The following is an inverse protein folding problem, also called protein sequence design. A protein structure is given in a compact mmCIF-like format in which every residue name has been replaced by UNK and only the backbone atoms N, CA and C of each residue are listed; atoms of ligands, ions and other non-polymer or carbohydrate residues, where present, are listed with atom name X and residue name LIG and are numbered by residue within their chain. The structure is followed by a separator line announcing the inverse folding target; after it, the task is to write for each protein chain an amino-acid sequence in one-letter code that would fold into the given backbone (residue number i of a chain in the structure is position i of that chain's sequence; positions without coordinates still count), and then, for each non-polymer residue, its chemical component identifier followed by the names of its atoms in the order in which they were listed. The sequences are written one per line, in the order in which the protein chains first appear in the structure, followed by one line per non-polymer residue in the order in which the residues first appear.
data_IF_369000881877
#
_entry.id   IF_369000881877
#
_cell.length_a   1.000
_cell.length_b   1.000
_cell.length_c   1.000
_cell.angle_alpha   90.00
_cell.angle_beta   90.00
_cell.angle_gamma   90.00
#
_symmetry.space_group_name_H-M   'P 1'
#
loop_
_entity.id
_entity.type
_entity.pdbx_description
1 polymer ?
#
# COMPACT_ATOMS: atom_id res chain seq x y z
N UNK A 1 24.77 -8.31 -4.36
CA UNK A 1 24.80 -9.30 -5.72
C UNK A 1 23.28 -9.01 -5.89
N UNK A 2 21.86 -9.34 -5.05
CA UNK A 2 20.87 -8.84 -5.28
C UNK A 2 19.96 -7.37 -5.68
N UNK A 3 20.51 -5.97 -5.07
CA UNK A 3 19.89 -5.37 -5.33
C UNK A 3 20.29 -4.83 -6.71
N UNK A 4 21.90 -5.07 -7.51
CA UNK A 4 21.78 -4.71 -8.98
C UNK A 4 21.41 -5.02 -9.66
N UNK A 5 20.21 -6.49 -9.79
CA UNK A 5 19.89 -7.42 -10.31
C UNK A 5 18.27 -6.68 -10.15
N UNK A 6 17.81 -6.09 -9.44
CA UNK A 6 16.42 -5.38 -8.92
C UNK A 6 16.83 -3.87 -9.56
N UNK A 7 17.57 -3.07 -9.89
CA UNK A 7 17.87 -2.11 -9.72
C UNK A 7 17.45 -2.04 -11.51
N UNK A 8 17.92 -3.54 -12.56
CA UNK A 8 17.73 -3.40 -13.96
C UNK A 8 16.37 -3.63 -13.96
N UNK A 9 15.35 -4.63 -13.11
CA UNK A 9 14.20 -4.46 -13.40
C UNK A 9 13.31 -3.64 -13.40
N UNK A 10 13.67 -2.91 -12.78
CA UNK A 10 12.92 -0.87 -12.95
C UNK A 10 12.99 -0.63 -13.85
N UNK A 11 13.90 -1.04 -14.48
CA UNK A 11 14.44 -0.17 -16.19
C UNK A 11 13.37 -0.54 -17.34
N UNK A 12 13.19 -1.64 -17.39
CA UNK A 12 13.13 -2.61 -18.47
C UNK A 12 11.85 -2.15 -19.33
N UNK A 13 10.96 -1.49 -18.52
CA UNK A 13 9.71 -0.54 -19.05
C UNK A 13 9.02 0.44 -18.96
N UNK A 14 9.99 1.00 -18.62
CA UNK A 14 9.81 2.75 -18.25
C UNK A 14 10.35 3.64 -19.56
N UNK A 15 9.95 4.24 -19.63
CA UNK A 15 9.53 5.22 -21.16
C UNK A 15 10.68 6.14 -20.81
N UNK A 16 11.68 6.30 -21.45
CA UNK A 16 13.20 6.97 -21.22
C UNK A 16 13.28 8.85 -22.07
N UNK A 17 13.41 9.65 -21.37
CA UNK A 17 13.04 10.77 -21.68
C UNK A 17 14.19 12.15 -21.75
N UNK A 18 15.59 11.52 -21.07
CA UNK A 18 16.73 12.10 -21.18
C UNK A 18 16.89 12.82 -22.24
N UNK A 19 17.19 12.23 -23.57
CA UNK A 19 17.01 13.03 -24.90
C UNK A 19 15.75 14.09 -25.29
N UNK A 20 15.00 14.32 -24.78
CA UNK A 20 13.98 15.00 -24.95
C UNK A 20 13.92 16.25 -24.04
N UNK A 21 14.64 15.80 -22.77
CA UNK A 21 14.92 16.70 -21.29
C UNK A 21 16.37 17.57 -21.93
N UNK A 22 17.15 16.88 -22.65
CA UNK A 22 18.41 17.63 -23.20
C UNK A 22 17.87 18.89 -24.46
N UNK A 23 17.28 18.29 -24.98
CA UNK A 23 16.56 19.08 -26.42
C UNK A 23 15.58 20.44 -25.66
N UNK A 24 15.19 20.15 -24.55
CA UNK A 24 14.10 21.62 -23.91
C UNK A 24 14.96 22.49 -22.98
N UNK A 25 16.10 22.07 -22.53
CA UNK A 25 17.12 22.73 -21.36
C UNK A 25 16.69 24.15 -21.71
N UNK A 26 17.06 25.03 -22.74
CA UNK A 26 16.78 26.46 -23.30
C UNK A 26 15.40 27.02 -23.87
N UNK A 27 14.82 25.67 -24.01
CA UNK A 27 13.22 26.32 -24.28
C UNK A 27 12.35 26.58 -23.48
N UNK A 28 12.70 25.63 -22.25
CA UNK A 28 11.87 25.30 -20.95
C UNK A 28 11.85 25.48 -19.83
N UNK A 29 13.51 24.69 -19.66
CA UNK A 29 14.10 24.21 -18.51
C UNK A 29 14.41 25.37 -17.64
N UNK A 30 15.26 26.50 -18.04
CA UNK A 30 15.90 27.97 -18.03
C UNK A 30 15.25 28.81 -18.35
N UNK A 31 13.55 28.44 -19.21
CA UNK A 31 13.11 29.55 -19.33
C UNK A 31 12.64 30.65 -18.07
N UNK A 32 11.63 31.76 -18.35
CA UNK A 32 11.41 32.59 -17.29
C UNK A 32 9.70 31.96 -16.88
N UNK A 33 9.60 31.40 -15.94
CA UNK A 33 7.97 31.35 -15.30
C UNK A 33 6.65 32.37 -16.30
N UNK A 34 7.09 33.79 -16.44
CA UNK A 34 6.05 34.87 -16.99
C UNK A 34 6.08 34.35 -18.60
N UNK A 35 7.16 33.37 -19.27
CA UNK A 35 6.91 32.98 -20.67
C UNK A 35 6.10 31.80 -20.45
N UNK A 36 6.85 30.78 -19.72
CA UNK A 36 6.35 29.28 -19.76
C UNK A 36 4.65 29.40 -19.65
N UNK A 37 4.15 30.38 -19.17
CA UNK A 37 2.84 30.69 -18.45
C UNK A 37 1.64 30.65 -19.95
N UNK A 38 2.10 31.34 -20.83
CA UNK A 38 1.62 31.28 -22.21
C UNK A 38 2.10 30.37 -23.01
N UNK A 39 2.70 29.66 -22.69
CA UNK A 39 2.96 28.64 -23.58
C UNK A 39 2.06 26.99 -24.05
N UNK A 40 2.44 26.79 -24.94
CA UNK A 40 1.44 25.61 -25.59
C UNK A 40 2.47 25.00 -25.45
N UNK A 41 1.26 23.58 -25.06
CA UNK A 41 1.93 22.01 -24.61
C UNK A 41 2.79 21.59 -26.43
N UNK A 42 3.71 21.20 -26.08
CA UNK A 42 4.13 20.06 -27.01
C UNK A 42 4.21 18.97 -26.57
N UNK A 43 4.70 18.46 -28.27
CA UNK A 43 4.83 16.93 -28.41
C UNK A 43 5.91 16.45 -28.94
N UNK A 44 6.74 15.60 -28.52
CA UNK A 44 8.30 15.45 -28.62
C UNK A 44 8.08 14.13 -28.33
N UNK A 45 9.17 13.52 -29.93
CA UNK A 45 9.22 12.26 -29.77
C UNK A 45 11.20 11.83 -29.77
N UNK A 46 11.37 10.57 -28.84
CA UNK A 46 12.57 10.29 -28.38
C UNK A 46 12.98 9.52 -29.42
N UNK A 47 14.47 8.92 -29.75
CA UNK A 47 15.02 8.22 -30.59
C UNK A 47 14.64 6.73 -30.50
N UNK A 48 14.05 6.15 -29.38
CA UNK A 48 13.00 4.86 -29.54
C UNK A 48 12.10 4.86 -30.12
N UNK A 49 11.32 6.28 -30.74
CA UNK A 49 10.04 6.82 -30.82
C UNK A 49 8.94 6.61 -29.60
N UNK A 50 9.18 6.84 -28.82
CA UNK A 50 8.46 6.82 -27.62
C UNK A 50 8.07 8.72 -27.11
N UNK A 51 6.56 8.56 -27.80
CA UNK A 51 6.07 10.13 -27.40
C UNK A 51 5.89 10.93 -25.99
N UNK A 52 6.04 11.85 -25.83
CA UNK A 52 6.28 12.86 -24.95
C UNK A 52 5.32 14.14 -24.94
N UNK A 53 4.58 14.62 -23.73
CA UNK A 53 3.78 15.92 -23.79
C UNK A 53 4.83 16.64 -23.07
N UNK A 54 5.18 17.25 -23.06
CA UNK A 54 5.76 18.60 -22.71
C UNK A 54 5.10 19.88 -22.39
N UNK A 55 4.81 20.43 -21.16
CA UNK A 55 3.94 21.43 -20.86
C UNK A 55 4.52 22.00 -18.91
N UNK A 56 3.44 23.72 -19.34
CA UNK A 56 4.05 23.57 -18.00
C UNK A 56 2.74 24.01 -17.30
N UNK A 57 2.43 23.66 -16.09
CA UNK A 57 1.23 23.71 -15.46
C UNK A 57 1.65 25.01 -13.92
N UNK A 58 0.66 25.32 -13.46
CA UNK A 58 0.30 26.15 -11.96
C UNK A 58 -0.45 25.25 -11.64
N UNK A 59 -0.40 24.90 -10.48
CA UNK A 59 -1.16 24.45 -9.34
C UNK A 59 -1.03 24.72 -7.87
N UNK A 60 -2.01 24.15 -6.89
CA UNK A 60 -1.56 24.31 -5.58
C UNK A 60 -1.26 22.85 -4.97
N UNK A 61 0.17 22.97 -4.19
CA UNK A 61 0.02 21.97 -3.39
C UNK A 61 -0.08 21.13 -2.36
N UNK A 62 -0.23 20.36 -1.70
CA UNK A 62 -0.74 19.83 -0.30
C UNK A 62 -1.02 20.84 0.56
N UNK A 63 0.26 22.01 0.83
CA UNK A 63 0.22 22.72 2.09
C UNK A 63 -0.31 24.50 1.31
N UNK A 64 -1.35 24.21 0.14
CA UNK A 64 -2.04 25.42 -0.53
C UNK A 64 -1.36 26.18 -0.89
N UNK A 65 0.07 25.91 -1.64
CA UNK A 65 1.24 26.82 -2.10
C UNK A 65 1.41 26.55 -3.54
N UNK A 66 1.21 27.66 -4.24
CA UNK A 66 1.13 28.17 -5.45
C UNK A 66 2.12 27.18 -6.32
N UNK A 67 2.58 26.05 -6.73
CA UNK A 67 3.36 25.62 -7.53
C UNK A 67 3.50 25.79 -8.90
N UNK A 68 4.74 26.13 -9.67
CA UNK A 68 4.79 26.25 -11.21
C UNK A 68 6.12 25.11 -11.38
N UNK A 69 5.68 24.36 -12.90
CA UNK A 69 5.71 23.38 -13.43
C UNK A 69 6.26 22.97 -14.31
N UNK A 70 7.17 22.42 -15.10
CA UNK A 70 7.31 22.31 -16.43
C UNK A 70 7.63 20.20 -16.36
N UNK A 71 6.60 19.74 -16.78
CA UNK A 71 5.94 18.39 -16.78
C UNK A 71 6.61 17.81 -18.35
N UNK A 72 7.55 16.87 -18.15
CA UNK A 72 7.64 15.94 -19.29
C UNK A 72 7.00 14.58 -19.42
N UNK A 73 5.80 14.07 -19.76
CA UNK A 73 4.80 13.12 -19.54
C UNK A 73 4.81 12.51 -20.41
N UNK A 74 4.90 10.88 -20.40
CA UNK A 74 4.92 9.71 -21.88
C UNK A 74 3.54 9.64 -22.10
N UNK A 75 3.23 9.31 -23.03
CA UNK A 75 1.82 9.16 -23.82
C UNK A 75 1.32 7.74 -23.45
N UNK A 76 0.52 7.97 -23.29
CA UNK A 76 -1.02 6.35 -22.78
C UNK A 76 -2.08 6.84 -23.68
N UNK A 77 -2.56 5.07 -23.74
CA UNK A 77 -3.87 5.19 -24.22
C UNK A 77 -4.90 4.74 -23.67
N UNK A 78 -6.01 5.71 -23.97
CA UNK A 78 -6.77 5.36 -22.66
C UNK A 78 -8.29 5.24 -23.81
N UNK A 79 -9.12 4.02 -23.26
CA UNK A 79 -9.90 3.49 -23.63
C UNK A 79 -11.22 4.35 -23.81
N UNK A 80 -11.59 4.88 -24.58
CA UNK A 80 -13.19 5.36 -24.53
C UNK A 80 -13.89 4.59 -25.20
N UNK A 81 -15.22 4.50 -24.73
CA UNK A 81 -16.44 4.54 -25.72
C UNK A 81 -17.29 5.60 -26.24
N UNK A 82 -17.23 5.53 -27.56
CA UNK A 82 -17.90 6.76 -28.03
C UNK A 82 -19.27 5.61 -28.32
N UNK A 83 -20.54 6.85 -28.32
CA UNK A 83 -21.62 6.25 -28.81
C UNK A 83 -22.03 7.14 -30.06
N UNK A 84 -22.39 6.28 -31.31
CA UNK A 84 -22.75 6.41 -32.24
C UNK A 84 -23.81 6.24 -32.47
N UNK A 85 -24.59 6.61 -33.95
CA UNK A 85 -26.05 6.34 -34.60
C UNK A 85 -25.79 4.97 -34.73
N UNK A 86 -24.61 4.20 -35.24
CA UNK A 86 -24.47 2.51 -35.40
C UNK A 86 -23.93 1.82 -34.17
N UNK A 87 -23.71 2.43 -33.10
CA UNK A 87 -24.33 1.85 -31.40
C UNK A 87 -22.72 2.53 -30.85
N UNK A 88 -22.61 1.51 -29.73
CA UNK A 88 -20.90 1.70 -29.34
C UNK A 88 -19.96 1.09 -30.35
N UNK A 89 -18.71 2.55 -29.80
CA UNK A 89 -17.50 2.17 -30.58
C UNK A 89 -16.55 2.54 -29.82
N UNK A 90 -15.75 0.98 -29.28
CA UNK A 90 -14.60 1.34 -29.09
C UNK A 90 -13.70 1.97 -29.32
N UNK A 91 -12.88 3.31 -29.10
CA UNK A 91 -12.22 3.67 -29.57
C UNK A 91 -10.39 4.17 -28.40
N UNK A 92 -8.86 4.55 -28.78
CA UNK A 92 -8.43 5.05 -27.93
C UNK A 92 -8.00 6.48 -28.35
N UNK A 93 -7.98 7.20 -26.78
CA UNK A 93 -7.11 8.61 -27.06
C UNK A 93 -5.94 8.58 -26.83
N UNK A 94 -4.98 9.19 -26.73
CA UNK A 94 -3.90 9.61 -26.39
C UNK A 94 -4.33 10.89 -25.31
N UNK A 95 -3.50 10.16 -24.37
CA UNK A 95 -3.28 11.20 -22.74
C UNK A 95 -2.15 11.39 -22.36
N UNK A 96 -1.80 12.05 -21.94
CA UNK A 96 -0.06 12.39 -21.01
C UNK A 96 -0.62 12.99 -19.49
N UNK A 97 -0.37 11.86 -18.89
CA UNK A 97 -1.09 11.77 -17.84
C UNK A 97 0.18 12.04 -16.42
N UNK A 98 -0.18 13.19 -15.47
CA UNK A 98 1.02 13.08 -14.68
C UNK A 98 1.48 12.04 -14.03
N UNK A 99 2.63 11.99 -13.25
CA UNK A 99 2.67 11.26 -12.44
C UNK A 99 2.65 9.85 -12.65
N UNK A 100 2.56 9.36 -14.08
CA UNK A 100 3.19 7.93 -14.11
C UNK A 100 4.28 7.58 -14.58
N UNK A 101 4.70 6.18 -14.52
CA UNK A 101 6.23 5.90 -14.68
C UNK A 101 6.64 6.67 -15.67
N UNK A 102 7.96 7.28 -15.81
CA UNK A 102 8.48 8.09 -17.23
C UNK A 102 8.26 9.33 -16.97
N UNK A 103 7.34 9.92 -16.00
CA UNK A 103 7.31 11.40 -16.12
C UNK A 103 8.75 12.15 -14.93
N UNK A 104 8.98 13.07 -15.89
CA UNK A 104 9.75 13.65 -14.85
C UNK A 104 8.93 15.33 -14.73
N UNK A 105 9.41 15.85 -13.84
CA UNK A 105 8.75 17.57 -13.15
C UNK A 105 9.87 17.95 -12.75
N UNK A 106 10.23 19.27 -13.74
CA UNK A 106 11.43 20.31 -12.91
C UNK A 106 9.98 21.24 -12.16
N UNK A 107 10.10 22.13 -10.97
CA UNK A 107 9.51 22.63 -9.86
C UNK A 107 9.99 24.31 -9.81
N UNK A 108 9.31 25.05 -10.12
CA UNK A 108 9.81 26.40 -10.40
C UNK A 108 9.68 27.00 -9.47
N UNK A 109 10.29 28.26 -8.69
CA UNK A 109 9.69 29.10 -8.09
C UNK A 109 9.22 30.30 -8.78
N UNK A 110 8.03 30.46 -8.78
CA UNK A 110 7.32 31.15 -9.33
C UNK A 110 7.77 32.96 -9.78
N UNK A 111 8.44 33.28 -8.67
CA UNK A 111 9.04 34.96 -9.01
C UNK A 111 10.54 34.81 -9.26
N UNK A 112 11.36 33.98 -9.49
CA UNK A 112 12.54 34.33 -9.42
C UNK A 112 13.12 33.12 -10.98
N UNK A 113 11.82 32.03 -11.15
CA UNK A 113 12.24 31.05 -12.04
C UNK A 113 12.98 30.30 -11.51
N UNK A 114 13.70 30.00 -10.69
CA UNK A 114 14.93 28.77 -9.89
C UNK A 114 14.11 27.37 -10.02
N UNK A 115 14.90 26.33 -10.43
CA UNK A 115 14.88 25.45 -9.40
C UNK A 115 14.47 25.15 -8.32
N UNK A 116 13.38 24.54 -8.17
CA UNK A 116 12.69 23.98 -6.78
C UNK A 116 13.43 22.87 -6.15
N UNK A 117 12.81 21.67 -7.19
CA UNK A 117 13.02 20.48 -6.70
C UNK A 117 12.77 19.52 -8.49
N UNK A 118 13.49 18.48 -8.86
CA UNK A 118 13.03 17.74 -9.77
C UNK A 118 12.49 16.39 -9.30
N UNK A 119 11.33 15.98 -9.81
CA UNK A 119 10.61 14.74 -9.67
C UNK A 119 10.95 13.89 -10.93
N UNK A 120 11.29 12.48 -10.29
CA UNK A 120 10.81 11.47 -11.15
C UNK A 120 10.14 10.24 -10.70
N UNK A 121 9.36 10.10 -11.70
CA UNK A 121 8.14 9.46 -11.70
C UNK A 121 8.26 7.83 -12.02
N UNK A 122 8.69 7.03 -11.26
CA UNK A 122 8.95 5.20 -11.41
C UNK A 122 7.92 4.25 -11.36
N UNK A 123 6.68 4.28 -10.63
CA UNK A 123 5.99 3.74 -10.20
C UNK A 123 4.90 3.93 -10.96
N UNK A 124 3.72 2.71 -10.95
CA UNK A 124 2.35 3.19 -11.70
C UNK A 124 1.63 4.11 -10.84
N UNK A 125 1.83 4.46 -9.28
CA UNK A 125 1.42 5.07 -8.64
C UNK A 125 2.11 6.83 -8.74
N UNK A 126 1.50 7.28 -8.64
CA UNK A 126 1.82 8.65 -8.91
C UNK A 126 2.59 9.17 -7.27
N UNK A 127 2.34 8.67 -6.33
CA UNK A 127 2.58 9.19 -5.12
C UNK A 127 3.85 8.56 -4.49
N UNK A 128 3.93 7.84 -5.74
CA UNK A 128 5.51 6.51 -5.10
C UNK A 128 7.07 7.08 -6.30
N UNK A 129 7.54 8.50 -5.84
CA UNK A 129 8.86 9.14 -6.69
C UNK A 129 10.13 9.31 -5.53
N UNK A 130 11.10 9.71 -6.55
CA UNK A 130 11.81 10.62 -5.77
C UNK A 130 12.32 12.20 -6.20
N UNK A 131 12.57 12.40 -5.39
CA UNK A 131 12.39 14.18 -5.55
C UNK A 131 13.67 15.05 -5.10
N UNK A 132 14.74 15.36 -6.18
CA UNK A 132 15.67 16.01 -6.00
C UNK A 132 15.40 17.64 -5.94
N UNK A 133 15.92 17.99 -4.63
CA UNK A 133 16.35 19.13 -4.54
C UNK A 133 17.54 20.24 -4.30
N UNK A 134 17.69 21.19 -3.82
CA UNK A 134 18.65 22.23 -3.76
C UNK A 134 19.37 21.52 -1.94
N UNK A 135 20.29 21.57 -2.15
CA UNK A 135 20.74 21.35 -0.59
C UNK A 135 21.02 22.56 -0.10
N UNK A 136 21.29 22.28 1.19
CA UNK A 136 21.18 23.84 2.05
C UNK A 136 21.74 25.52 2.05
N UNK A 137 22.57 25.35 0.73
CA UNK A 137 23.06 26.25 0.68
C UNK A 137 22.87 26.77 -1.30
N UNK A 138 21.26 26.32 -1.25
CA UNK A 138 20.99 26.42 -2.59
C UNK A 138 21.30 25.73 -3.77
N UNK A 139 20.65 26.16 -4.93
CA UNK A 139 20.34 24.87 -5.98
C UNK A 139 21.45 25.15 -7.09
N UNK A 140 22.48 25.87 -6.39
CA UNK A 140 23.59 26.17 -7.41
C UNK A 140 24.82 24.80 -6.45
N UNK A 141 24.18 24.27 -5.61
CA UNK A 141 25.06 23.17 -4.76
C UNK A 141 25.45 21.94 -4.98
N UNK A 142 25.73 21.07 -4.51
CA UNK A 142 25.28 19.54 -4.97
C UNK A 142 23.52 18.97 -4.14
N UNK A 143 22.91 18.45 -4.95
CA UNK A 143 21.51 17.99 -4.62
C UNK A 143 21.40 17.38 -3.59
N UNK A 144 19.86 16.75 -3.06
CA UNK A 144 19.71 16.09 -1.82
C UNK A 144 18.65 15.42 -2.71
N UNK A 145 18.48 14.00 -2.48
CA UNK A 145 17.06 12.99 -2.89
C UNK A 145 16.40 12.67 -1.73
N UNK A 146 15.30 12.63 -1.63
CA UNK A 146 14.18 11.92 -1.18
C UNK A 146 13.38 11.05 -1.92
N UNK A 147 13.30 10.23 -0.98
CA UNK A 147 12.45 9.07 -1.59
C UNK A 147 11.01 8.83 -1.03
N UNK A 148 9.71 9.12 -1.57
CA UNK A 148 8.69 9.21 -0.88
C UNK A 148 8.30 8.14 -1.51
N UNK A 149 7.17 7.98 -0.54
CA UNK A 149 5.70 6.58 -0.55
C UNK A 149 4.88 7.13 0.13
N UNK A 150 3.59 7.09 -0.82
CA UNK A 150 2.47 7.70 -0.35
C UNK A 150 2.38 9.08 0.75
N UNK A 151 2.95 9.70 0.96
CA UNK A 151 3.60 11.03 1.90
C UNK A 151 4.66 10.41 2.50
N UNK A 152 5.24 9.59 3.08
CA UNK A 152 6.03 9.04 4.18
C UNK A 152 7.46 9.02 3.08
N UNK A 153 8.32 9.21 4.27
CA UNK A 153 10.17 9.06 3.85
C UNK A 153 10.41 7.46 3.69
N UNK A 154 10.91 7.58 2.73
CA UNK A 154 11.52 5.49 2.06
C UNK A 154 13.08 5.89 2.28
N UNK A 155 13.42 7.39 2.24
CA UNK A 155 15.01 7.88 2.33
C UNK A 155 15.01 9.60 2.58
N UNK A 156 15.27 10.02 3.37
CA UNK A 156 15.28 11.51 3.20
C UNK A 156 16.94 12.06 3.13
N UNK A 157 16.69 13.68 2.43
CA UNK A 157 18.41 14.27 2.96
C UNK A 157 19.31 13.97 2.45
N UNK A 158 19.48 12.67 0.98
CA UNK A 158 20.31 12.17 1.19
C UNK A 158 21.12 12.50 0.10
N UNK A 159 22.43 13.09 0.29
CA UNK A 159 23.05 13.81 -0.65
C UNK A 159 23.49 13.04 -1.50
N UNK A 160 23.63 13.66 -2.98
CA UNK A 160 23.90 12.98 -4.70
C UNK A 160 25.23 13.21 -4.90
N UNK A 161 26.30 14.49 -4.74
CA UNK A 161 27.17 14.97 -5.26
C UNK A 161 26.86 15.42 -6.68
N UNK A 162 25.70 15.44 -6.65
CA UNK A 162 25.56 16.28 -8.55
C UNK A 162 25.04 17.69 -8.02
N UNK A 163 24.66 18.33 -9.15
CA UNK A 163 23.78 20.34 -9.34
C UNK A 163 22.73 19.14 -9.45
N UNK A 164 21.54 20.44 -9.55
CA UNK A 164 20.28 20.40 -9.96
C UNK A 164 20.38 20.43 -11.90
N UNK A 165 21.44 21.13 -12.20
CA UNK A 165 21.55 21.41 -13.68
C UNK A 165 21.87 20.33 -14.40
N UNK A 166 22.53 19.18 -13.56
CA UNK A 166 22.97 18.07 -14.07
C UNK A 166 22.18 17.11 -14.30
N UNK A 167 20.41 17.16 -13.16
CA UNK A 167 19.29 16.22 -13.40
C UNK A 167 18.73 16.73 -14.36
N UNK A 168 19.18 17.60 -15.12
CA UNK A 168 17.83 18.13 -15.94
C UNK A 168 18.31 17.21 -17.80
N UNK A 169 19.26 16.48 -17.41
CA UNK A 169 19.26 15.19 -18.90
C UNK A 169 19.72 13.96 -18.45
N UNK A 170 19.45 13.71 -17.06
CA UNK A 170 19.93 12.09 -16.63
C UNK A 170 18.82 11.55 -17.07
N UNK A 171 19.32 10.19 -17.43
CA UNK A 171 18.26 9.12 -17.89
C UNK A 171 18.04 8.82 -16.28
N UNK A 172 17.10 8.20 -15.94
CA UNK A 172 16.47 7.64 -14.98
C UNK A 172 17.31 6.19 -14.66
N UNK A 173 18.02 6.00 -15.40
CA UNK A 173 19.02 4.24 -15.26
C UNK A 173 20.27 5.36 -14.39
N UNK A 174 20.57 6.21 -15.24
CA UNK A 174 21.50 7.49 -14.46
C UNK A 174 21.35 7.72 -13.16
N UNK A 175 19.70 8.22 -12.56
CA UNK A 175 19.45 8.54 -11.35
C UNK A 175 19.71 7.19 -10.00
N UNK A 176 19.30 6.37 -10.76
CA UNK A 176 19.28 5.21 -9.66
C UNK A 176 20.99 4.45 -9.65
N UNK A 177 21.76 4.39 -10.20
CA UNK A 177 22.76 4.16 -10.24
C UNK A 177 23.51 4.85 -9.60
N UNK A 178 23.39 6.37 -9.49
CA UNK A 178 23.79 7.28 -8.92
C UNK A 178 23.55 7.65 -7.32
N UNK A 179 22.30 6.61 -7.29
CA UNK A 179 21.85 6.43 -5.89
C UNK A 179 21.30 5.28 -5.09
N UNK A 180 21.72 3.90 -6.11
CA UNK A 180 21.94 2.81 -5.75
C UNK A 180 22.47 2.34 -4.33
N UNK A 181 23.34 2.88 -3.40
CA UNK A 181 24.02 2.70 -2.48
C UNK A 181 23.20 3.59 -1.57
N UNK A 182 22.09 4.37 -1.53
CA UNK A 182 22.03 5.55 -0.73
C UNK A 182 20.27 5.56 -0.69
N UNK A 183 19.69 5.13 -1.54
CA UNK A 183 17.88 5.03 -1.42
C UNK A 183 17.89 3.44 -1.61
N UNK A 184 16.58 3.03 -1.00
CA UNK A 184 15.84 1.57 -1.04
C UNK A 184 15.45 1.42 -1.79
N UNK A 185 16.01 1.20 -3.20
CA UNK A 185 15.42 1.49 -4.75
C UNK A 185 14.32 -0.26 -4.45
N UNK A 186 15.22 -0.92 -3.91
CA UNK A 186 13.95 -2.57 -3.00
C UNK A 186 12.73 -1.91 -3.12
N UNK A 187 12.38 -1.37 -2.75
CA UNK A 187 10.95 -0.53 -2.20
C UNK A 187 10.38 0.30 -3.25
N UNK A 188 10.86 0.18 -4.55
CA UNK A 188 10.03 0.29 -5.55
C UNK A 188 9.84 -0.57 -6.39
N UNK A 189 10.14 -1.56 -6.23
CA UNK A 189 10.15 -2.85 -7.41
C UNK A 189 9.04 -3.82 -6.84
N UNK A 190 8.25 -3.82 -7.71
CA UNK A 190 6.57 -5.23 -7.69
C UNK A 190 6.56 -5.73 -8.37
N UNK A 191 6.08 -7.17 -7.79
CA UNK A 191 5.96 -8.03 -9.11
C UNK A 191 4.34 -8.32 -9.29
N UNK A 192 3.83 -8.15 -9.88
CA UNK A 192 2.27 -8.12 -10.73
C UNK A 192 2.17 -9.27 -10.17
N UNK A 193 2.99 -10.73 -10.88
CA UNK A 193 2.46 -12.01 -11.18
C UNK A 193 2.65 -12.84 -9.32
N UNK A 194 3.53 -11.79 -8.44
CA UNK A 194 3.29 -12.79 -7.12
C UNK A 194 2.77 -11.96 -6.22
N UNK A 195 1.29 -11.43 -7.09
CA UNK A 195 0.47 -10.35 -5.94
C UNK A 195 -1.24 -11.78 -6.36
N UNK A 196 -1.16 -12.62 -7.52
CA UNK A 196 -1.96 -13.03 -8.28
C UNK A 196 -2.97 -13.98 -7.16
N UNK A 197 -2.41 -14.49 -5.99
CA UNK A 197 -2.71 -15.19 -5.12
C UNK A 197 -3.75 -14.45 -4.14
N UNK A 198 -3.28 -13.42 -3.91
CA UNK A 198 -4.04 -12.63 -2.84
C UNK A 198 -5.78 -11.86 -3.98
N UNK A 199 -5.36 -11.43 -5.32
CA UNK A 199 -6.31 -11.31 -6.29
C UNK A 199 -7.61 -12.07 -6.28
N UNK A 200 -6.71 -13.22 -6.14
CA UNK A 200 -7.81 -14.59 -6.69
C UNK A 200 -8.71 -14.79 -4.74
N UNK A 201 -7.92 -14.93 -4.06
CA UNK A 201 -8.66 -15.14 -2.39
C UNK A 201 -9.50 -13.63 -2.26
N UNK A 202 -9.26 -12.80 -2.59
CA UNK A 202 -10.28 -11.90 -2.59
C UNK A 202 -11.35 -11.55 -3.19
N UNK A 203 -11.27 -12.37 -4.74
CA UNK A 203 -12.52 -12.86 -5.60
C UNK A 203 -13.02 -13.86 -4.93
N UNK A 204 -12.53 -15.00 -4.43
CA UNK A 204 -13.46 -15.67 -3.81
C UNK A 204 -14.18 -15.44 -1.93
N UNK A 205 -13.40 -14.17 -1.56
CA UNK A 205 -13.60 -13.79 -0.60
C UNK A 205 -15.51 -12.78 -0.87
N UNK A 206 -14.92 -12.28 -2.07
CA UNK A 206 -16.11 -11.04 -2.57
C UNK A 206 -17.29 -12.16 -3.03
N UNK A 207 -17.25 -13.01 -3.21
CA UNK A 207 -18.47 -13.88 -3.83
C UNK A 207 -19.19 -14.69 -2.77
N UNK A 208 -19.02 -14.57 -1.71
CA UNK A 208 -19.70 -15.02 -0.31
C UNK A 208 -20.12 -13.85 0.47
N UNK A 209 -19.52 -12.60 0.45
CA UNK A 209 -20.05 -11.71 0.81
C UNK A 209 -21.60 -11.59 1.71
N UNK A 210 -22.43 -11.93 0.44
CA UNK A 210 -23.83 -11.70 0.12
C UNK A 210 -24.58 -12.84 1.26
N UNK A 211 -23.48 -13.75 1.46
CA UNK A 211 -24.23 -15.08 2.64
C UNK A 211 -24.14 -14.70 4.18
N UNK A 212 -23.01 -13.54 4.68
CA UNK A 212 -22.90 -13.33 5.79
C UNK A 212 -24.16 -12.37 5.70
N UNK A 213 -24.38 -12.05 7.55
CA UNK A 213 -24.92 -11.43 8.22
C UNK A 213 -24.03 -11.10 9.92
N UNK A 214 -23.68 -9.88 9.84
CA UNK A 214 -23.18 -9.63 11.49
C UNK A 214 -23.80 -10.08 12.80
N UNK A 215 -23.49 -11.01 13.26
CA UNK A 215 -23.49 -10.82 14.52
C UNK A 215 -22.51 -11.28 15.95
N UNK A 216 -22.65 -10.61 16.55
CA UNK A 216 -21.52 -10.13 17.48
C UNK A 216 -20.91 -11.94 18.44
N UNK A 217 -19.88 -12.13 18.10
CA UNK A 217 -19.42 -13.05 19.00
C UNK A 217 -19.53 -14.80 18.05
N UNK A 218 -20.48 -14.82 16.91
CA UNK A 218 -20.37 -15.25 16.23
C UNK A 218 -19.37 -16.18 15.30
N UNK A 219 -19.47 -17.68 15.64
CA UNK A 219 -18.00 -18.14 15.03
C UNK A 219 -18.99 -19.39 14.18
N UNK A 220 -17.74 -20.27 13.49
CA UNK A 220 -17.82 -21.99 13.28
C UNK A 220 -16.41 -21.94 14.03
N UNK A 221 -16.95 -23.89 14.13
CA UNK A 221 -16.60 -24.80 15.07
C UNK A 221 -15.06 -25.20 13.89
N UNK A 222 -14.24 -25.94 13.80
CA UNK A 222 -13.62 -27.19 12.81
C UNK A 222 -14.10 -27.68 11.90
N UNK A 223 -15.48 -27.96 12.45
CA UNK A 223 -16.43 -28.51 11.56
C UNK A 223 -17.99 -27.99 11.13
N UNK A 224 -17.33 -26.47 11.01
CA UNK A 224 -18.49 -26.17 10.21
C UNK A 224 -20.08 -25.29 11.59
N UNK A 225 -19.91 -25.71 12.23
CA UNK A 225 -21.13 -25.56 13.73
C UNK A 225 -20.70 -24.57 13.92
N UNK A 226 -22.17 -23.53 13.99
CA UNK A 226 -22.11 -21.95 14.20
C UNK A 226 -22.22 -22.69 15.84
N UNK A 227 -21.48 -21.33 16.58
CA UNK A 227 -21.02 -21.30 18.04
C UNK A 227 -21.19 -20.23 18.40
N UNK A 228 -21.25 -19.69 19.33
CA UNK A 228 -21.15 -18.37 20.27
C UNK A 228 -19.59 -18.63 21.50
N UNK A 229 -18.63 -17.53 20.96
CA UNK A 229 -18.05 -17.30 22.07
C UNK A 229 -18.15 -17.11 23.86
N UNK A 230 -19.19 -16.37 23.58
CA UNK A 230 -20.16 -16.60 24.99
C UNK A 230 -21.54 -17.31 25.41
N UNK A 231 -21.50 -17.51 26.70
CA UNK A 231 -23.07 -17.97 26.51
C UNK A 231 -24.28 -17.37 26.13
N UNK A 232 -24.11 -17.47 24.78
CA UNK A 232 -25.44 -16.74 24.16
C UNK A 232 -26.44 -17.91 23.58
N UNK A 233 -27.76 -17.65 23.36
CA UNK A 233 -28.52 -18.76 22.12
C UNK A 233 -28.29 -18.36 21.04
N UNK A 234 -28.06 -19.21 20.32
CA UNK A 234 -27.70 -19.59 18.50
C UNK A 234 -29.04 -18.20 17.70
N UNK A 235 -28.62 -17.52 17.13
CA UNK A 235 -28.64 -16.39 16.57
C UNK A 235 -30.19 -16.75 15.25
N UNK A 236 -31.10 -16.51 15.34
CA UNK A 236 -31.81 -16.95 14.17
C UNK A 236 -31.55 -16.35 13.00
N UNK A 237 -31.11 -16.66 12.07
CA UNK A 237 -30.67 -16.32 10.48
C UNK A 237 -31.76 -16.83 9.41
N UNK A 238 -31.84 -15.95 8.41
CA UNK A 238 -32.92 -16.27 7.63
C UNK A 238 -31.93 -17.55 6.40
N UNK A 239 -32.97 -18.59 6.09
CA UNK A 239 -32.43 -19.77 5.28
C UNK A 239 -31.58 -19.42 3.70
N UNK A 240 -30.06 -19.45 3.85
CA UNK A 240 -28.85 -19.36 3.19
C UNK A 240 -28.16 -18.25 3.85
N UNK A 241 -28.26 -17.61 4.61
CA UNK A 241 -27.50 -16.67 5.17
C UNK A 241 -26.95 -17.17 6.74
N UNK A 242 -25.71 -17.31 6.71
CA UNK A 242 -24.63 -17.44 7.82
C UNK A 242 -23.97 -16.15 8.67
N UNK A 243 -24.05 -15.87 10.21
CA UNK A 243 -24.18 -15.65 10.92
C UNK A 243 -23.02 -15.44 11.59
N UNK A 244 -22.32 -14.17 11.73
CA UNK A 244 -20.12 -14.16 11.26
C UNK A 244 -20.14 -12.74 12.21
N UNK A 245 -19.37 -12.96 12.97
CA UNK A 245 -18.30 -11.48 13.71
C UNK A 245 -17.22 -11.43 12.83
N UNK A 246 -16.30 -10.30 13.20
CA UNK A 246 -15.48 -9.91 12.64
C UNK A 246 -14.25 -10.89 13.08
N UNK A 247 -14.24 -11.71 14.20
CA UNK A 247 -13.30 -12.55 14.77
C UNK A 247 -13.59 -13.68 13.85
N UNK A 248 -14.76 -13.84 14.00
CA UNK A 248 -15.39 -15.62 13.03
C UNK A 248 -15.35 -15.32 11.42
N UNK A 249 -15.24 -13.80 11.19
CA UNK A 249 -15.24 -13.53 9.63
C UNK A 249 -13.79 -14.16 9.79
N UNK A 250 -12.95 -13.58 10.09
CA UNK A 250 -11.34 -13.90 9.85
C UNK A 250 -10.98 -15.11 9.86
N UNK A 251 -11.54 -16.26 10.77
CA UNK A 251 -11.20 -17.49 10.52
C UNK A 251 -12.14 -17.44 10.10
N UNK A 252 -12.81 -18.09 9.57
CA UNK A 252 -13.64 -18.57 7.90
C UNK A 252 -12.66 -18.04 6.54
N UNK A 253 -11.83 -17.56 7.03
CA UNK A 253 -11.26 -16.63 5.87
C UNK A 253 -9.81 -17.42 6.07
N UNK A 254 -9.46 -17.54 7.04
CA UNK A 254 -8.30 -18.51 7.75
C UNK A 254 -8.67 -19.86 7.37
N UNK A 255 -9.34 -20.50 7.77
CA UNK A 255 -9.96 -22.12 7.27
C UNK A 255 -9.93 -22.31 6.26
N UNK A 256 -10.47 -21.31 4.80
CA UNK A 256 -10.60 -21.84 3.96
C UNK A 256 -8.52 -22.12 2.80
N UNK A 257 -7.50 -21.81 4.16
CA UNK A 257 -6.16 -22.03 3.72
C UNK A 257 -6.13 -23.16 4.43
N UNK A 258 -6.37 -23.75 5.51
CA UNK A 258 -6.26 -24.52 6.39
C UNK A 258 -7.11 -26.29 6.30
N UNK A 259 -8.04 -25.63 5.64
CA UNK A 259 -8.89 -27.03 5.44
C UNK A 259 -8.20 -28.14 4.18
N UNK A 260 -7.95 -27.46 3.38
CA UNK A 260 -7.56 -28.33 2.03
C UNK A 260 -6.58 -29.02 2.61
N UNK A 261 -5.40 -28.69 3.56
CA UNK A 261 -3.95 -28.74 4.00
C UNK A 261 -4.14 -30.66 5.21
N UNK A 262 -5.70 -29.59 6.03
CA UNK A 262 -5.65 -30.46 7.53
C UNK A 262 -7.45 -31.27 7.37
N UNK A 263 -7.90 -30.79 6.36
CA UNK A 263 -9.70 -31.70 6.14
C UNK A 263 -10.01 -30.96 6.87
N UNK A 264 -9.95 -29.94 7.89
CA UNK A 264 -10.89 -29.59 8.59
C UNK A 264 -10.69 -28.27 8.89
N UNK A 265 -11.36 -26.78 9.64
CA UNK A 265 -11.37 -25.77 10.32
C UNK A 265 -10.39 -25.82 11.13
N UNK A 266 -9.92 -25.01 11.79
CA UNK A 266 -9.29 -24.13 13.21
C UNK A 266 -10.17 -24.60 14.16
N UNK A 267 -9.58 -25.24 15.54
CA UNK A 267 -10.09 -25.29 16.55
C UNK A 267 -10.41 -24.16 17.38
N UNK A 268 -11.46 -23.54 17.96
CA UNK A 268 -11.84 -22.00 18.53
C UNK A 268 -10.83 -22.16 19.96
N UNK A 269 -10.77 -23.02 20.86
CA UNK A 269 -10.62 -23.07 22.16
C UNK A 269 -9.04 -22.23 21.92
N UNK A 270 -7.86 -22.99 21.23
CA UNK A 270 -6.50 -22.61 20.84
C UNK A 270 -6.30 -20.88 20.20
N UNK A 271 -7.81 -20.39 19.75
CA UNK A 271 -7.57 -19.47 19.07
C UNK A 271 -7.98 -18.13 20.14
N UNK A 272 -8.64 -18.75 21.68
CA UNK A 272 -8.80 -17.77 22.68
C UNK A 272 -7.75 -17.16 23.52
N UNK A 273 -6.44 -18.32 23.44
CA UNK A 273 -5.26 -17.95 24.26
C UNK A 273 -4.66 -16.85 24.58
N UNK A 274 -4.52 -16.32 25.22
CA UNK A 274 -3.45 -15.14 25.26
C UNK A 274 -2.47 -15.32 24.68
N UNK A 275 -2.15 -13.97 24.28
CA UNK A 275 -0.68 -14.24 23.44
C UNK A 275 0.28 -13.19 23.86
N UNK A 276 -0.36 -11.80 24.70
CA UNK A 276 0.29 -11.07 25.40
C UNK A 276 0.49 -10.58 27.12
N UNK A 277 1.44 -10.46 27.59
CA UNK A 277 0.79 -10.11 29.04
C UNK A 277 0.05 -9.22 29.27
N UNK A 278 -0.99 -9.46 29.59
CA UNK A 278 -2.00 -7.85 29.39
C UNK A 278 -1.62 -6.75 30.28
N UNK A 279 -1.64 -5.27 29.31
CA UNK A 279 -1.13 -4.26 29.63
C UNK A 279 -2.15 -3.62 30.88
N UNK A 280 -3.42 -4.01 30.85
CA UNK A 280 -4.31 -3.63 31.62
C UNK A 280 -3.65 -4.29 33.15
N UNK A 281 -2.71 -4.19 33.50
CA UNK A 281 -2.51 -4.33 34.99
C UNK A 281 -3.20 -4.18 36.47
N UNK A 282 -4.58 -3.21 36.10
CA UNK A 282 -5.02 -2.07 37.00
C UNK A 282 -5.90 -3.02 37.21
N UNK A 283 -6.27 -4.70 37.45
CA UNK A 283 -7.18 -5.50 38.60
C UNK A 283 -8.78 -4.96 38.54
N UNK A 284 -9.32 -4.26 37.28
CA UNK A 284 -10.75 -3.92 36.87
C UNK A 284 -11.38 -4.13 35.95
N UNK A 285 -10.55 -5.71 34.68
CA UNK A 285 -11.10 -6.11 34.03
C UNK A 285 -12.55 -6.66 34.07
N UNK A 286 -13.70 -5.84 34.45
CA UNK A 286 -14.68 -6.58 34.14
C UNK A 286 -15.07 -7.60 32.85
N UNK A 287 -15.85 -9.19 33.56
CA UNK A 287 -15.62 -9.88 32.65
C UNK A 287 -16.68 -9.54 31.52
N UNK A 288 -17.09 -8.26 31.41
CA UNK A 288 -17.77 -7.91 30.58
C UNK A 288 -17.24 -7.65 28.97
N UNK A 289 -15.94 -7.30 29.40
CA UNK A 289 -15.45 -6.85 28.04
C UNK A 289 -13.62 -7.79 27.90
N UNK A 290 -13.80 -8.57 26.87
CA UNK A 290 -12.70 -9.13 26.68
C UNK A 290 -11.56 -8.02 25.25
N UNK A 291 -10.96 -7.19 26.72
CA UNK A 291 -10.08 -6.30 25.89
C UNK A 291 -8.82 -6.59 25.03
N UNK A 292 -8.93 -7.86 24.79
CA UNK A 292 -7.54 -8.39 23.88
C UNK A 292 -8.16 -9.44 22.91
N UNK A 293 -8.89 -9.68 23.16
CA UNK A 293 -9.72 -10.82 21.91
C UNK A 293 -9.38 -10.37 20.61
N UNK A 294 -9.92 -9.74 19.59
CA UNK A 294 -8.79 -9.73 18.64
C UNK A 294 -7.97 -9.69 17.74
N UNK A 295 -7.21 -9.27 18.88
CA UNK A 295 -5.52 -9.17 19.13
C UNK A 295 -4.83 -10.92 19.21
N UNK A 296 -5.20 -11.47 20.32
CA UNK A 296 -5.02 -12.70 20.62
C UNK A 296 -5.71 -13.72 19.29
N UNK A 297 -6.57 -13.39 18.91
CA UNK A 297 -7.20 -14.23 17.66
C UNK A 297 -6.65 -13.72 16.56
N UNK A 298 -6.22 -12.79 15.88
CA UNK A 298 -5.10 -12.65 15.01
C UNK A 298 -3.56 -13.42 15.10
N UNK A 299 -2.99 -13.11 16.09
CA UNK A 299 -1.86 -13.73 16.51
C UNK A 299 -2.01 -15.50 16.40
N UNK A 300 -3.09 -16.13 17.01
CA UNK A 300 -3.28 -17.62 16.78
C UNK A 300 -3.95 -18.30 15.69
N UNK A 301 -4.74 -17.09 14.77
CA UNK A 301 -4.85 -17.31 13.31
C UNK A 301 -3.73 -17.73 12.43
N UNK A 302 -2.68 -16.20 12.26
CA UNK A 302 -1.69 -16.87 11.94
C UNK A 302 -1.00 -17.63 12.16
N UNK A 303 -0.59 -17.60 13.23
CA UNK A 303 0.18 -18.51 13.93
C UNK A 303 -0.12 -20.42 13.36
N UNK A 304 -1.51 -20.69 13.45
CA UNK A 304 -2.23 -22.11 13.55
C UNK A 304 -2.02 -22.05 11.71
N UNK A 305 -2.04 -21.46 10.82
CA UNK A 305 -2.31 -21.10 10.19
C UNK A 305 -0.79 -21.83 9.41
N UNK A 306 0.18 -20.96 10.07
CA UNK A 306 1.66 -21.48 9.67
C UNK A 306 1.89 -23.21 9.85
N UNK A 307 1.38 -23.38 11.64
CA UNK A 307 1.67 -24.14 11.63
C UNK A 307 1.08 -25.19 10.81
N UNK A 308 -0.13 -25.30 10.33
CA UNK A 308 -1.30 -25.96 9.87
C UNK A 308 -0.41 -26.38 8.25
N UNK A 309 -0.01 -25.26 7.72
CA UNK A 309 0.97 -25.29 6.30
C UNK A 309 2.10 -26.28 6.55
N UNK A 310 3.33 -25.76 7.28
CA UNK A 310 3.96 -26.34 7.40
C UNK A 310 4.18 -27.43 8.10
N UNK A 311 3.45 -28.10 9.14
CA UNK A 311 3.24 -29.50 9.97
C UNK A 311 4.49 -29.10 10.74
N UNK A 312 4.81 -27.53 11.15
CA UNK A 312 5.23 -27.60 12.71
C UNK A 312 4.34 -26.88 13.38
N UNK A 313 4.48 -27.55 14.56
CA UNK A 313 3.78 -26.88 15.97
C UNK A 313 4.75 -25.64 16.45
N UNK A 314 4.60 -24.23 16.16
CA UNK A 314 4.79 -22.77 16.26
C UNK A 314 4.54 -22.45 17.73
N UNK A 315 5.02 -21.43 18.41
CA UNK A 315 4.06 -20.20 19.14
C UNK A 315 3.96 -19.03 18.70
N UNK A 316 3.71 -18.11 18.84
CA UNK A 316 3.62 -17.01 18.24
C UNK A 316 4.54 -16.19 17.94
N UNK A 317 5.95 -16.00 18.97
CA UNK A 317 6.82 -16.00 19.20
C UNK A 317 7.78 -16.27 17.88
N UNK A 318 7.79 -17.64 18.03
CA UNK A 318 8.45 -18.60 17.28
C UNK A 318 8.11 -18.76 15.49
N UNK A 319 6.89 -17.87 15.33
CA UNK A 319 6.34 -18.35 14.31
C UNK A 319 6.31 -17.71 12.87
N UNK A 320 7.63 -16.25 13.30
CA UNK A 320 7.57 -15.14 12.18
C UNK A 320 5.89 -14.74 11.65
N UNK A 321 4.99 -15.04 11.90
CA UNK A 321 3.57 -14.21 11.88
C UNK A 321 3.84 -12.74 11.73
N UNK A 322 4.51 -12.18 13.42
CA UNK A 322 4.55 -10.53 13.92
C UNK A 322 4.88 -10.02 12.48
N UNK A 323 4.64 -8.41 12.05
CA UNK A 323 5.16 -7.90 11.57
C UNK A 323 5.70 -6.95 12.02
N UNK A 324 7.26 -7.24 11.65
CA UNK A 324 8.30 -6.27 12.53
C UNK A 324 7.93 -4.62 11.63
N UNK A 325 8.39 -3.93 12.74
CA UNK A 325 8.91 -2.39 11.82
C UNK A 325 9.65 -2.56 10.67
N UNK A 326 9.26 -1.80 9.92
CA UNK A 326 10.04 -1.81 8.64
C UNK A 326 11.30 -0.95 8.98
N UNK A 327 12.18 -0.57 8.04
CA UNK A 327 13.44 0.47 8.11
C UNK A 327 12.60 2.01 8.49
N UNK A 328 11.53 2.05 7.79
CA UNK A 328 11.24 3.72 7.54
C UNK A 328 9.81 4.08 8.40
N UNK A 329 9.72 2.75 9.46
CA UNK A 329 8.32 3.34 10.05
C UNK A 329 8.63 3.93 11.58
N UNK A 330 8.90 5.34 11.30
CA UNK A 330 9.45 5.96 12.73
C UNK A 330 8.17 6.19 13.71
N UNK A 331 7.26 5.69 13.27
CA UNK A 331 5.45 5.71 14.02
C UNK A 331 5.60 4.59 14.54
N UNK A 332 5.94 3.52 14.38
CA UNK A 332 5.67 1.66 15.06
C UNK A 332 6.11 2.44 16.31
N UNK A 333 5.02 1.77 17.26
CA UNK A 333 5.34 1.61 18.90
C UNK A 333 5.19 0.42 18.88
N UNK A 334 5.96 -0.19 19.71
CA UNK A 334 6.13 -1.63 20.64
C UNK A 334 4.92 -2.08 21.44
N UNK A 335 3.88 -3.23 20.87
CA UNK A 335 2.63 -3.43 22.35
C UNK A 335 1.63 -2.80 21.72
N UNK A 336 2.10 -1.15 20.44
CA UNK A 336 0.79 -0.78 19.47
C UNK A 336 0.77 -1.08 18.29
N UNK A 337 1.38 -1.22 17.59
CA UNK A 337 1.86 -1.22 16.18
C UNK A 337 2.16 -0.34 15.25
N UNK A 338 1.41 0.11 14.27
CA UNK A 338 1.40 1.34 13.35
C UNK A 338 0.23 2.02 13.70
N UNK A 339 0.06 3.30 13.24
CA UNK A 339 -1.00 4.49 13.05
C UNK A 339 -1.55 3.66 12.14
N UNK A 340 -3.10 3.52 11.99
CA UNK A 340 -3.82 3.48 11.05
C UNK A 340 -3.78 4.60 9.80
N UNK A 341 -3.95 5.66 10.15
CA UNK A 341 -3.41 6.30 9.65
C UNK A 341 -2.16 6.45 8.10
N UNK A 342 -1.68 6.08 8.43
CA UNK A 342 0.12 5.15 7.80
C UNK A 342 -0.06 4.07 7.32
N UNK A 343 -0.92 3.54 7.28
CA UNK A 343 -1.61 1.76 6.55
C UNK A 343 -1.05 1.44 5.10
N UNK A 344 -1.53 2.74 4.34
CA UNK A 344 -1.05 2.97 2.66
C UNK A 344 0.22 2.65 2.69
N UNK A 345 1.29 3.28 3.00
CA UNK A 345 2.76 3.40 3.03
C UNK A 345 3.35 2.33 3.47
N UNK A 346 2.79 2.15 4.55
CA UNK A 346 3.11 1.04 5.33
C UNK A 346 2.91 -0.73 4.87
N UNK A 347 1.76 -1.02 4.16
CA UNK A 347 1.10 -2.18 3.56
C UNK A 347 1.79 -2.09 1.98
N UNK A 348 2.01 -0.68 1.28
CA UNK A 348 2.75 -0.78 0.38
C UNK A 348 4.28 -1.42 0.15
N UNK A 349 4.75 -0.90 1.24
CA UNK A 349 6.23 -1.02 1.56
C UNK A 349 6.30 -2.91 2.13
N UNK A 350 5.42 -3.27 2.96
CA UNK A 350 5.81 -4.52 3.32
C UNK A 350 5.18 -5.16 2.22
N UNK A 351 4.83 -5.46 1.22
CA UNK A 351 4.36 -6.06 0.32
C UNK A 351 5.50 -6.11 -0.88
N UNK A 352 5.88 -5.17 -1.46
CA UNK A 352 6.82 -4.72 -2.20
C UNK A 352 7.94 -5.58 -1.71
N UNK A 353 8.29 -5.80 -0.16
CA UNK A 353 9.56 -6.40 0.51
C UNK A 353 9.58 -7.84 0.48
N UNK A 354 8.09 -8.21 1.27
CA UNK A 354 7.28 -9.56 1.30
C UNK A 354 6.28 -9.62 0.73
N UNK A 355 7.06 -10.76 -0.66
CA UNK A 355 5.20 -10.74 -2.04
C UNK A 355 4.67 -11.63 -1.34
N UNK A 356 3.92 -12.32 -1.72
CA UNK A 356 2.79 -13.13 -1.36
C UNK A 356 2.44 -13.55 0.13
N UNK A 357 1.70 -12.60 0.75
CA UNK A 357 1.37 -12.62 1.85
C UNK A 357 0.12 -11.40 1.91
N UNK A 358 -1.00 -11.89 2.86
CA UNK A 358 -1.79 -11.07 3.61
C UNK A 358 -1.86 -10.77 5.21
N UNK A 359 -2.91 -9.84 5.30
CA UNK A 359 -2.14 -9.28 6.75
C UNK A 359 -3.58 -9.54 7.47
N UNK A 360 -3.59 -10.07 8.68
CA UNK A 360 -4.39 -9.98 9.37
C UNK A 360 -4.24 -8.57 10.55
N UNK A 361 -5.36 -7.43 10.51
CA UNK A 361 -4.86 -6.47 11.74
C UNK A 361 -5.82 -6.58 12.95
N UNK A 362 -5.70 -5.63 13.98
CA UNK A 362 -5.96 -6.25 15.12
C UNK A 362 -5.83 -4.33 15.59
N UNK A 363 -7.41 -3.69 15.45
CA UNK A 363 -7.31 -2.29 15.93
C UNK A 363 -6.87 -2.24 17.15
N UNK A 364 -6.38 -1.22 17.53
CA UNK A 364 -6.46 -0.73 19.17
C UNK A 364 -6.79 0.48 19.56
N UNK A 365 -8.11 0.31 20.30
CA UNK A 365 -8.31 1.71 20.65
C UNK A 365 -8.15 2.37 21.88
N UNK A 366 -8.08 3.90 21.97
CA UNK A 366 -8.01 4.24 22.86
C UNK A 366 -9.69 4.72 24.03
N UNK A 367 -10.20 4.10 25.52
CA UNK A 367 -10.64 4.68 25.64
C UNK A 367 -11.07 6.14 26.12
N UNK A 368 -11.47 7.33 25.51
CA UNK A 368 -11.33 8.38 25.53
C UNK A 368 -11.83 8.69 27.66
N UNK A 369 -12.49 8.51 27.93
CA UNK A 369 -12.97 8.33 29.48
C UNK A 369 -11.99 7.45 30.39
N UNK A 370 -11.44 6.79 29.82
CA UNK A 370 -10.38 5.94 30.52
C UNK A 370 -9.08 6.25 30.17
N UNK A 371 -8.43 7.28 29.98
CA UNK A 371 -6.87 7.01 29.48
C UNK A 371 -5.34 5.76 29.31
N UNK A 372 -5.87 5.16 30.29
CA UNK A 372 -5.40 3.94 30.33
C UNK A 372 -5.81 2.42 29.85
N UNK A 373 -6.79 2.58 29.79
CA UNK A 373 -7.89 1.64 29.22
C UNK A 373 -7.59 1.51 27.33
N UNK A 374 -7.20 0.38 26.86
CA UNK A 374 -6.99 -0.07 25.96
C UNK A 374 -7.87 -1.39 25.30
N UNK A 375 -8.55 -1.33 24.63
CA UNK A 375 -9.37 -2.23 24.14
C UNK A 375 -8.88 -2.69 22.42
N UNK A 376 -8.91 -3.79 21.80
CA UNK A 376 -8.62 -4.86 20.74
C UNK A 376 -9.62 -5.34 20.25
N UNK A 377 -10.98 -4.65 19.75
CA UNK A 377 -12.37 -5.43 19.89
C UNK A 377 -12.44 -5.36 18.38
N UNK A 378 -11.30 -4.74 17.22
CA UNK A 378 -12.11 -5.09 16.03
C UNK A 378 -10.83 -5.34 15.06
N UNK A 379 -11.17 -6.21 14.02
CA UNK A 379 -9.90 -6.60 13.04
C UNK A 379 -10.18 -6.59 11.82
N UNK A 380 -9.49 -6.65 10.76
CA UNK A 380 -9.81 -7.05 9.92
C UNK A 380 -8.40 -7.92 8.94
N UNK A 381 -9.03 -8.25 7.74
CA UNK A 381 -7.91 -8.86 6.63
C UNK A 381 -8.00 -7.66 5.30
N UNK A 382 -6.46 -7.80 5.28
CA UNK A 382 -5.80 -6.89 4.13
C UNK A 382 -4.64 -7.35 2.87
N UNK A 383 -5.52 -7.40 1.87
CA UNK A 383 -4.91 -8.42 0.60
C UNK A 383 -4.61 -7.02 -0.35
N UNK A 384 -3.20 -7.33 -0.21
CA UNK A 384 -2.57 -6.15 -1.10
C UNK A 384 -1.84 -6.98 -2.37
N UNK A 385 -2.19 -6.14 -3.33
CA UNK A 385 -1.68 -6.33 -4.38
C UNK A 385 -1.14 -5.08 -4.82
N UNK A 386 -0.57 -5.28 -6.51
CA UNK A 386 0.15 -4.72 -7.73
C UNK A 386 -0.91 -5.26 -9.03
N UNK A 387 -1.32 -3.62 -9.52
CA UNK A 387 -1.82 -3.93 -10.80
C UNK A 387 -0.50 -4.03 -11.34
N UNK A 388 -0.73 -4.83 -13.20
CA UNK A 388 0.18 -4.92 -14.24
C UNK A 388 0.85 -3.80 -14.77
N UNK A 389 -0.15 -2.48 -14.19
CA UNK A 389 0.50 -1.23 -14.19
C UNK A 389 1.30 -0.51 -13.00
N UNK A 390 1.72 -1.57 -12.08
CA UNK A 390 1.99 -1.33 -10.87
C UNK A 390 1.67 0.01 -9.73
N UNK A 391 0.47 -0.22 -9.83
CA UNK A 391 -0.96 0.90 -9.25
C UNK A 391 -1.04 -0.01 -8.04
N UNK A 392 -0.59 0.10 -6.77
CA UNK A 392 -0.90 -0.46 -5.60
C UNK A 392 -2.15 -0.61 -5.17
N UNK A 393 -2.91 -1.39 -4.73
CA UNK A 393 -4.34 -1.72 -4.00
C UNK A 393 -4.22 -2.63 -2.68
N UNK A 394 -5.58 -2.39 -2.06
CA UNK A 394 -5.65 -3.08 -1.20
C UNK A 394 -7.25 -3.19 -0.81
N UNK A 395 -7.28 -4.52 -1.08
CA UNK A 395 -8.92 -5.38 -0.54
C UNK A 395 -9.04 -5.42 0.85
N UNK A 396 -9.90 -4.63 1.34
CA UNK A 396 -10.04 -4.71 3.06
C UNK A 396 -11.12 -5.30 3.67
N UNK A 397 -11.22 -6.59 3.89
CA UNK A 397 -12.17 -7.54 4.63
C UNK A 397 -12.86 -7.35 6.27
N UNK A 398 -13.53 -6.37 6.64
CA UNK A 398 -14.24 -6.94 8.18
C UNK A 398 -15.20 -7.06 8.17
N UNK A 399 -16.08 -7.86 9.06
CA UNK A 399 -17.15 -7.75 9.42
C UNK A 399 -18.38 -8.75 8.31
N UNK A 400 -17.60 -9.09 7.51
CA UNK A 400 -18.12 -9.76 6.70
C UNK A 400 -18.41 -8.91 5.40
N UNK A 401 -18.06 -7.58 5.34
CA UNK A 401 -18.31 -6.72 4.68
C UNK A 401 -17.03 -6.23 3.66
N UNK A 402 -16.67 -5.72 2.73
CA UNK A 402 -15.90 -4.80 1.72
C UNK A 402 -15.53 -3.85 1.95
N UNK A 403 -14.24 -3.29 1.98
CA UNK A 403 -14.07 -1.74 2.05
C UNK A 403 -12.75 -1.51 1.66
N UNK A 404 -13.03 -0.09 0.80
CA UNK A 404 -11.52 0.62 0.40
C UNK A 404 -11.03 0.43 0.97
N UNK A 405 -9.17 0.80 1.06
CA UNK A 405 -7.83 0.90 1.94
C UNK A 405 -8.39 2.58 2.48
N UNK A 406 -9.29 3.62 2.20
CA UNK A 406 -9.10 4.60 2.37
C UNK A 406 -10.56 4.83 2.92
N UNK A 407 -11.26 3.98 2.78
CA UNK A 407 -12.71 4.18 4.11
C UNK A 407 -12.30 3.26 5.25
N UNK A 408 -11.48 2.35 5.22
CA UNK A 408 -11.00 1.55 6.20
C UNK A 408 -10.35 2.48 7.20
N UNK A 409 -9.05 3.53 6.51
CA UNK A 409 -8.25 4.59 7.36
C UNK A 409 -9.00 5.81 7.77
N UNK A 410 -10.04 5.93 7.31
CA UNK A 410 -10.97 7.00 7.88
C UNK A 410 -12.27 7.08 8.74
N UNK A 411 -12.53 5.52 8.83
CA UNK A 411 -12.94 5.09 10.00
C UNK A 411 -12.29 5.07 11.11
N UNK A 412 -11.30 4.25 11.14
CA UNK A 412 -10.12 4.23 12.29
C UNK A 412 -9.18 5.63 12.48
N UNK A 413 -9.70 6.40 11.71
CA UNK A 413 -8.42 7.30 11.94
C UNK A 413 -8.23 8.08 13.37
N UNK A 414 -6.84 7.85 13.95
CA UNK A 414 -5.93 8.28 14.83
C UNK A 414 -5.75 6.81 15.67
N UNK A 415 -6.86 5.80 15.46
CA UNK A 415 -5.97 4.49 16.37
C UNK A 415 -4.71 4.00 15.57
N UNK A 416 -4.20 2.77 16.02
CA UNK A 416 -3.21 2.38 15.88
C UNK A 416 -3.42 0.61 15.83
N UNK A 417 -2.50 0.45 14.77
CA UNK A 417 -2.79 -1.48 14.57
C UNK A 417 -1.51 -2.55 14.34
N UNK A 418 -2.10 -3.37 15.43
CA UNK A 418 -1.16 -4.47 15.15
C UNK A 418 -1.26 -5.56 13.72
N UNK A 419 -0.16 -5.95 13.11
CA UNK A 419 -0.71 -6.74 11.60
C UNK A 419 0.29 -8.06 12.09
N UNK A 420 -0.33 -9.06 11.74
CA UNK A 420 0.15 -10.48 11.22
C UNK A 420 0.03 -10.70 9.72
N UNK A 421 1.12 -11.69 9.63
CA UNK A 421 1.18 -12.15 7.87
C UNK A 421 0.83 -13.53 8.02
N UNK A 422 -0.04 -13.80 6.67
CA UNK A 422 -0.31 -15.27 6.33
C UNK A 422 -0.20 -15.67 4.85
N UNK A 423 0.81 -16.48 4.44
CA UNK A 423 0.99 -16.76 3.25
C UNK A 423 -0.42 -16.94 2.15
N UNK A 424 -0.27 -16.27 0.97
CA UNK A 424 -1.85 -16.16 0.28
C UNK A 424 -0.99 -17.75 -0.62
N UNK A 425 -2.42 -18.19 -0.97
CA UNK A 425 -2.60 -19.47 -1.69
C UNK A 425 -3.81 -19.38 -2.68
N UNK A 426 -3.30 -20.20 -3.86
CA UNK A 426 -4.54 -20.75 -5.04
C UNK A 426 -5.24 -21.60 -4.45
N UNK A 427 -4.99 -22.44 -3.17
CA UNK A 427 -5.26 -23.55 -2.70
C UNK A 427 -6.57 -22.69 -1.46
N UNK A 428 -7.11 -21.54 -1.89
CA UNK A 428 -8.24 -21.47 -1.17
C UNK A 428 -9.89 -21.56 -1.36
N UNK A 429 -9.87 -22.87 -0.58
CA UNK A 429 -11.66 -22.67 -0.46
C UNK A 429 -12.24 -23.16 1.35
N UNK A 430 -13.16 -21.41 1.29
CA UNK A 430 -13.37 -21.22 2.74
C UNK A 430 -14.49 -22.05 2.61
N UNK A 431 -15.20 -22.76 2.14
CA UNK A 431 -16.73 -23.45 2.67
C UNK A 431 -15.81 -25.20 3.03
#
# INVERSE_FOLDING_TARGET
MAASLHAVTLHADMPESASVRGDLIDSWFTENTAILVDKLPEIITNEAGEVFQVRYEEREDADGNDVCSVIVAPQKKKSVILYTDAGEVQTFMDIYPYGTAGTWELELDRKTSNPLCVRYFFAGDSEVFVEFHPGVRGYATKSVVDFIIFGEYAARNVTTGITMQQLFTMSFEDVVNLTEHNLPWIDGVFFPELCENNMQMSAVIQEHLDEFVYVDKAVYDEYGNLCMLKEAALPDVEEGKRAISGVGFLKWIVDGLVRPVSGSGLRINPLLKATTSSQNDSGTASDEYDTTLALDWTHNLATAAVSVITGINYTFETSGVNVHPTQFSAKYTENAGYPVNDLKPILYLISANETGYFYLGAVRHEIAEKKAFVTYNECAAFFPYFSKNGVFAVDVFADGQMYTLDEYIESHAGDMIQLTRINSSLQFFPD
#
